data_IF_536440696950
#
_entry.id   IF_536440696950
#
_cell.length_a   1.000
_cell.length_b   1.000
_cell.length_c   1.000
_cell.angle_alpha   90.00
_cell.angle_beta   90.00
_cell.angle_gamma   90.00
#
_symmetry.space_group_name_H-M   'P 1'
#
loop_
_entity.id
_entity.type
_entity.pdbx_description
1 polymer ?
#
# COMPACT_ATOMS: atom_id res chain seq x y z
N UNK A 1 28.50 -0.49 -5.13
CA UNK A 1 27.14 0.27 -4.75
C UNK A 1 26.11 -0.87 -4.52
N UNK A 2 25.24 -1.06 -3.13
CA UNK A 2 24.29 -2.01 -3.03
C UNK A 2 23.31 -2.10 -4.50
N UNK A 3 22.65 -3.11 -4.49
CA UNK A 3 21.44 -3.87 -5.72
C UNK A 3 20.40 -3.43 -4.63
N UNK A 4 19.65 -2.68 -5.27
CA UNK A 4 18.40 -2.03 -4.46
C UNK A 4 17.01 -2.56 -5.30
N UNK A 5 16.17 -3.28 -5.07
CA UNK A 5 15.08 -3.98 -5.51
C UNK A 5 13.13 -3.01 -5.89
N UNK A 6 12.89 -2.45 -6.64
CA UNK A 6 11.73 -1.80 -6.38
C UNK A 6 10.24 -2.52 -6.85
N UNK A 7 8.92 -1.59 -6.12
CA UNK A 7 8.35 -2.40 -6.65
C UNK A 7 7.21 -0.94 -6.69
N UNK A 8 6.76 -0.67 -8.21
CA UNK A 8 6.49 0.52 -8.01
C UNK A 8 5.29 0.58 -8.95
N UNK A 9 4.18 1.09 -9.26
CA UNK A 9 2.90 0.97 -10.46
C UNK A 9 3.18 1.39 -11.74
N UNK A 10 3.36 0.72 -12.42
CA UNK A 10 3.37 0.94 -14.40
C UNK A 10 2.29 2.45 -15.18
N UNK A 11 2.94 2.96 -15.61
CA UNK A 11 2.27 4.04 -15.99
C UNK A 11 1.70 3.47 -17.26
N UNK A 12 0.25 3.81 -17.33
CA UNK A 12 -0.52 3.61 -18.51
C UNK A 12 -0.55 3.61 -19.58
N UNK A 13 0.68 4.66 -20.07
CA UNK A 13 1.17 5.31 -21.05
C UNK A 13 2.18 4.23 -21.34
N UNK A 14 2.65 3.74 -20.87
CA UNK A 14 4.36 2.73 -20.49
C UNK A 14 4.61 1.77 -22.15
N UNK A 15 5.75 1.83 -22.60
CA UNK A 15 5.90 1.66 -23.65
C UNK A 15 6.64 0.44 -23.62
N UNK A 16 6.38 -0.93 -23.43
CA UNK A 16 7.29 -1.87 -23.18
C UNK A 16 7.19 -3.08 -24.24
N UNK A 17 8.27 -4.10 -24.73
CA UNK A 17 7.99 -5.35 -25.01
C UNK A 17 8.34 -6.28 -24.37
N UNK A 18 7.41 -7.05 -24.24
CA UNK A 18 7.15 -8.47 -23.68
C UNK A 18 8.60 -9.32 -24.41
N UNK A 19 9.01 -10.01 -23.11
CA UNK A 19 10.18 -11.46 -23.44
C UNK A 19 9.65 -12.22 -23.14
N UNK A 20 9.08 -12.84 -21.86
CA UNK A 20 8.46 -13.82 -21.46
C UNK A 20 7.35 -13.75 -20.71
N UNK A 21 6.10 -14.86 -21.07
CA UNK A 21 5.36 -15.33 -20.05
C UNK A 21 5.47 -16.00 -19.04
N UNK A 22 5.33 -15.68 -17.45
CA UNK A 22 5.60 -16.41 -16.48
C UNK A 22 3.83 -17.35 -16.31
N UNK A 23 4.23 -18.54 -16.05
CA UNK A 23 3.25 -19.29 -15.25
C UNK A 23 2.37 -18.74 -14.15
N UNK A 24 0.65 -18.05 -14.38
CA UNK A 24 0.31 -18.03 -12.84
C UNK A 24 -0.73 -19.09 -12.35
N UNK A 25 -0.32 -19.36 -11.31
CA UNK A 25 -1.73 -20.10 -10.63
C UNK A 25 -2.95 -19.67 -10.28
N UNK A 26 -3.84 -20.58 -10.91
CA UNK A 26 -5.51 -20.65 -10.94
C UNK A 26 -5.74 -20.41 -9.61
N UNK A 27 -7.00 -19.49 -10.09
CA UNK A 27 -7.56 -18.73 -9.10
C UNK A 27 -7.18 -18.05 -7.76
N UNK A 28 -6.07 -17.53 -8.22
CA UNK A 28 -4.90 -16.37 -7.57
C UNK A 28 -5.85 -15.08 -7.57
N UNK A 29 -5.28 -14.08 -6.56
CA UNK A 29 -5.12 -12.73 -7.05
C UNK A 29 -4.35 -12.05 -8.18
N UNK A 30 -3.31 -13.29 -8.92
CA UNK A 30 -2.52 -12.42 -10.00
C UNK A 30 -3.20 -12.81 -11.40
N UNK A 31 -3.87 -11.87 -12.17
CA UNK A 31 -4.24 -11.83 -13.18
C UNK A 31 -3.10 -12.26 -14.53
N UNK A 32 -1.75 -11.86 -14.41
CA UNK A 32 -0.68 -12.46 -14.90
C UNK A 32 0.20 -11.69 -14.97
N UNK A 33 1.55 -12.29 -15.36
CA UNK A 33 3.36 -12.29 -14.87
C UNK A 33 3.64 -12.30 -16.24
N UNK A 34 4.37 -10.99 -16.59
CA UNK A 34 5.32 -10.79 -17.63
C UNK A 34 6.84 -10.60 -17.25
N UNK A 35 8.03 -10.97 -17.77
CA UNK A 35 8.93 -10.46 -17.94
C UNK A 35 8.97 -9.78 -19.29
N UNK A 36 9.64 -8.02 -19.17
CA UNK A 36 9.61 -6.87 -20.25
C UNK A 36 10.80 -6.28 -20.65
N UNK A 37 11.12 -5.45 -21.21
CA UNK A 37 11.87 -4.69 -21.69
C UNK A 37 11.29 -3.21 -21.84
N UNK A 38 12.15 -2.16 -21.41
CA UNK A 38 11.33 -0.72 -21.75
C UNK A 38 12.41 -0.17 -22.54
N UNK A 39 12.08 -0.04 -24.36
CA UNK A 39 12.76 0.29 -25.21
C UNK A 39 13.76 1.60 -24.94
N UNK A 40 12.94 2.63 -24.21
CA UNK A 40 13.27 3.73 -23.56
C UNK A 40 14.05 3.97 -22.52
N UNK A 41 14.73 2.73 -21.68
CA UNK A 41 15.18 2.55 -20.78
C UNK A 41 16.21 2.01 -21.15
N UNK A 42 16.31 0.71 -21.41
CA UNK A 42 17.37 -0.29 -21.89
C UNK A 42 16.25 -1.52 -22.37
N UNK A 43 16.76 -1.78 -23.77
CA UNK A 43 16.29 -3.14 -24.33
C UNK A 43 16.60 -4.75 -23.75
N UNK A 44 18.43 -4.26 -23.02
CA UNK A 44 19.00 -5.59 -22.23
C UNK A 44 18.44 -5.44 -20.74
N UNK A 45 17.87 -4.39 -20.03
CA UNK A 45 17.32 -4.89 -18.29
C UNK A 45 15.98 -5.18 -18.53
N UNK A 46 15.88 -6.57 -18.34
CA UNK A 46 14.69 -7.25 -18.09
C UNK A 46 14.11 -6.96 -16.55
N UNK A 47 12.49 -6.82 -16.72
CA UNK A 47 11.81 -5.89 -15.68
C UNK A 47 10.96 -6.79 -15.57
N UNK A 48 9.88 -6.63 -14.56
CA UNK A 48 8.79 -7.86 -14.22
C UNK A 48 7.68 -6.88 -14.09
N UNK A 49 6.60 -7.19 -15.34
CA UNK A 49 5.60 -6.51 -15.50
C UNK A 49 4.35 -7.20 -14.55
N UNK A 50 3.70 -7.74 -13.55
CA UNK A 50 2.55 -8.32 -12.58
C UNK A 50 1.45 -7.26 -12.67
N UNK A 51 0.39 -7.97 -13.15
CA UNK A 51 -1.15 -7.44 -13.02
C UNK A 51 -1.59 -8.00 -11.98
N UNK A 52 -2.29 -7.60 -10.85
CA UNK A 52 -2.93 -8.22 -9.96
C UNK A 52 -4.58 -7.35 -9.49
N UNK A 53 -5.26 -8.27 -9.41
CA UNK A 53 -6.37 -7.93 -9.03
C UNK A 53 -6.44 -7.62 -7.14
N UNK A 54 -7.22 -6.61 -6.99
CA UNK A 54 -7.67 -6.29 -5.69
C UNK A 54 -8.71 -7.26 -5.41
N UNK A 55 -8.66 -7.94 -4.28
CA UNK A 55 -9.74 -8.58 -3.82
C UNK A 55 -10.73 -7.85 -3.37
N UNK A 56 -10.16 -6.63 -2.30
CA UNK A 56 -11.80 -5.96 -2.03
C UNK A 56 -12.17 -4.79 -2.77
N UNK A 57 -11.42 -4.03 -3.87
CA UNK A 57 -12.24 -3.28 -4.85
C UNK A 57 -12.37 -3.55 -6.20
N UNK A 58 -11.79 -5.08 -6.20
CA UNK A 58 -11.43 -5.94 -7.61
C UNK A 58 -11.04 -4.77 -8.71
N UNK A 59 -10.33 -4.30 -8.80
CA UNK A 59 -9.73 -2.89 -9.25
C UNK A 59 -7.92 -4.13 -9.87
N UNK A 60 -7.71 -3.72 -11.04
CA UNK A 60 -6.46 -4.17 -11.48
C UNK A 60 -5.57 -3.52 -11.38
N UNK A 61 -4.33 -3.65 -11.13
CA UNK A 61 -3.33 -2.55 -10.40
C UNK A 61 -2.11 -3.44 -11.60
N UNK A 62 -1.53 -2.79 -11.93
CA UNK A 62 0.15 -3.21 -12.92
C UNK A 62 0.68 -2.66 -11.96
N UNK A 63 1.82 -3.32 -11.51
CA UNK A 63 3.19 -3.08 -11.28
C UNK A 63 4.38 -3.60 -11.95
N UNK A 64 5.47 -2.76 -11.33
CA UNK A 64 6.66 -3.00 -12.09
C UNK A 64 7.38 -3.37 -10.95
N UNK A 65 8.61 -4.28 -11.29
CA UNK A 65 10.07 -4.33 -10.22
C UNK A 65 11.09 -4.94 -11.04
N UNK A 66 12.10 -4.78 -10.76
CA UNK A 66 13.35 -5.31 -10.82
C UNK A 66 13.37 -6.78 -10.75
N UNK A 67 12.77 -7.39 -9.40
CA UNK A 67 13.03 -8.72 -8.72
C UNK A 67 12.45 -9.73 -9.87
N UNK A 68 13.16 -10.66 -10.00
CA UNK A 68 12.50 -11.75 -11.20
C UNK A 68 12.67 -12.77 -10.27
N UNK A 69 13.24 -13.03 -8.91
CA UNK A 69 13.13 -14.03 -8.24
C UNK A 69 12.05 -14.14 -7.20
N UNK A 70 10.81 -13.60 -6.97
CA UNK A 70 9.88 -13.32 -5.65
C UNK A 70 9.12 -13.95 -6.56
N UNK A 71 8.05 -14.64 -5.32
CA UNK A 71 6.33 -15.41 -6.48
C UNK A 71 5.74 -13.64 -6.46
N UNK A 72 4.61 -13.49 -7.58
CA UNK A 72 3.68 -12.73 -7.74
C UNK A 72 3.24 -12.29 -6.86
N UNK A 73 2.55 -12.86 -6.04
CA UNK A 73 1.79 -12.64 -5.09
C UNK A 73 2.42 -11.58 -3.91
N UNK A 74 4.25 -12.09 -3.83
CA UNK A 74 5.23 -11.35 -2.41
C UNK A 74 5.19 -9.84 -3.40
N UNK A 75 5.51 -9.43 -4.17
CA UNK A 75 5.35 -8.44 -5.05
C UNK A 75 3.61 -7.17 -5.05
N UNK A 76 2.72 -8.40 -5.24
CA UNK A 76 1.56 -7.06 -5.10
C UNK A 76 1.65 -6.99 -3.83
N UNK A 77 1.68 -8.35 -2.41
CA UNK A 77 1.65 -7.76 -1.15
C UNK A 77 2.62 -6.57 -1.15
N UNK A 78 3.83 -6.56 -0.90
CA UNK A 78 4.92 -5.12 -0.99
C UNK A 78 4.08 -3.98 -1.61
N UNK A 79 3.94 -3.83 -2.67
CA UNK A 79 2.83 -2.92 -2.95
C UNK A 79 1.26 -2.36 -2.26
N UNK A 80 1.01 -3.74 -1.53
CA UNK A 80 -0.30 -3.42 -0.80
C UNK A 80 0.31 -2.33 0.54
N UNK A 81 1.76 -3.25 1.33
CA UNK A 81 1.86 -2.74 2.55
C UNK A 81 2.52 -1.03 2.02
N UNK A 82 2.81 -1.04 1.00
CA UNK A 82 3.00 0.49 0.34
C UNK A 82 2.51 1.62 0.19
N UNK A 83 1.29 0.89 -0.20
CA UNK A 83 -0.24 1.66 0.26
C UNK A 83 -0.50 1.62 1.95
N UNK A 84 -0.66 0.97 2.22
CA UNK A 84 -1.41 1.04 3.31
C UNK A 84 -0.43 2.16 4.71
N UNK A 85 0.95 2.52 3.91
CA UNK A 85 1.89 3.59 4.41
C UNK A 85 1.32 5.03 3.94
N UNK A 86 0.86 5.24 2.76
CA UNK A 86 0.04 6.33 2.43
C UNK A 86 -0.99 6.39 2.92
N UNK A 87 -2.16 5.61 3.07
CA UNK A 87 -3.38 5.59 3.94
C UNK A 87 -2.99 6.31 5.48
N UNK A 88 -1.98 6.03 6.41
CA UNK A 88 -1.62 5.86 7.34
C UNK A 88 -1.23 7.67 7.43
N UNK A 89 -0.29 8.18 6.13
CA UNK A 89 -0.14 9.55 6.15
C UNK A 89 -0.97 10.36 5.80
N UNK A 90 -2.39 9.63 4.87
CA UNK A 90 -2.84 10.50 4.94
C UNK A 90 -4.01 10.59 6.00
N UNK A 91 -4.62 9.73 7.11
CA UNK A 91 -5.02 9.86 7.73
C UNK A 91 -4.17 10.72 9.12
N UNK A 92 -3.21 10.59 8.94
CA UNK A 92 -2.53 11.38 9.85
C UNK A 92 -2.67 13.20 9.56
N UNK A 93 -2.57 13.40 8.55
CA UNK A 93 -2.90 14.65 8.13
C UNK A 93 -4.22 14.79 8.38
N UNK A 94 -4.82 14.44 8.29
CA UNK A 94 -6.20 14.72 7.86
C UNK A 94 -6.76 14.64 9.42
N UNK A 95 -6.56 14.08 10.21
CA UNK A 95 -7.17 13.99 12.02
C UNK A 95 -6.07 14.83 12.44
N UNK A 96 -4.98 15.29 12.23
CA UNK A 96 -3.82 16.39 12.93
C UNK A 96 -4.37 17.08 12.36
N UNK A 97 -4.96 18.93 12.31
CA UNK A 97 -4.41 19.65 11.79
C UNK A 97 -3.14 20.22 11.91
N UNK A 98 -2.44 19.91 11.09
CA UNK A 98 -0.86 20.01 11.21
C UNK A 98 -0.84 21.40 10.30
N UNK A 99 -1.97 22.20 10.38
CA UNK A 99 -1.86 23.68 9.47
C UNK A 99 -0.71 24.48 10.03
N UNK A 100 -0.05 24.58 10.42
CA UNK A 100 1.37 25.37 11.35
C UNK A 100 1.78 23.92 12.24
N UNK A 101 3.71 24.20 11.65
CA UNK A 101 4.32 23.65 12.71
C UNK A 101 4.84 24.73 13.84
N UNK A 102 4.55 24.43 14.99
CA UNK A 102 5.00 25.35 15.84
C UNK A 102 6.14 25.77 16.07
N UNK A 103 6.96 25.14 15.27
CA UNK A 103 8.87 25.20 15.50
C UNK A 103 9.34 24.90 14.22
N UNK A 104 10.57 25.33 13.41
CA UNK A 104 10.93 24.60 12.15
C UNK A 104 12.21 24.03 12.52
N UNK A 105 12.55 24.28 14.11
CA UNK A 105 13.64 23.58 14.71
C UNK A 105 13.54 21.54 13.87
N UNK A 106 14.84 20.88 13.54
CA UNK A 106 14.71 19.29 13.72
C UNK A 106 13.96 18.63 14.90
N UNK A 107 14.03 19.34 16.14
CA UNK A 107 13.48 18.56 17.19
C UNK A 107 12.18 19.01 17.54
N UNK A 108 11.79 20.27 16.82
CA UNK A 108 10.35 20.54 17.26
C UNK A 108 9.60 19.80 16.30
N UNK A 109 9.91 19.72 15.06
CA UNK A 109 8.94 18.86 13.96
C UNK A 109 9.39 17.23 14.41
N UNK A 110 10.13 17.00 15.44
CA UNK A 110 10.41 15.43 15.26
C UNK A 110 9.11 15.29 16.64
N UNK A 111 9.09 16.61 18.07
CA UNK A 111 8.15 16.33 19.01
C UNK A 111 6.82 16.19 18.54
N UNK A 112 6.59 17.29 16.96
CA UNK A 112 5.31 17.52 17.05
C UNK A 112 4.81 15.87 16.31
N UNK A 113 5.36 14.96 15.89
CA UNK A 113 5.14 14.08 15.00
C UNK A 113 5.40 12.86 15.99
N UNK A 114 6.12 13.12 17.24
CA UNK A 114 5.82 11.79 17.85
C UNK A 114 3.91 12.21 18.75
N UNK A 115 4.18 13.25 18.93
CA UNK A 115 2.81 13.68 19.73
C UNK A 115 1.42 13.61 18.80
N UNK A 116 1.50 13.98 17.35
CA UNK A 116 0.79 13.38 16.75
C UNK A 116 0.48 11.56 16.81
N UNK A 117 1.58 10.84 16.46
CA UNK A 117 1.55 9.51 16.52
C UNK A 117 0.77 8.89 17.81
N UNK A 118 1.09 9.53 18.82
CA UNK A 118 0.37 9.12 20.39
C UNK A 118 -0.95 9.48 20.17
N UNK A 119 -1.44 10.76 20.34
CA UNK A 119 -2.92 10.95 19.83
C UNK A 119 -3.83 10.40 18.51
N UNK A 120 -2.95 9.70 17.95
CA UNK A 120 -3.66 8.83 16.71
C UNK A 120 -4.08 7.57 17.00
N UNK A 121 -3.10 7.13 17.91
CA UNK A 121 -2.77 5.90 18.76
C UNK A 121 -4.47 5.69 19.90
N UNK A 122 -4.58 6.95 20.74
CA UNK A 122 -5.49 6.97 21.70
C UNK A 122 -6.71 7.27 20.97
N UNK A 123 -6.49 7.72 19.98
CA UNK A 123 -7.86 8.07 19.03
C UNK A 123 -8.70 6.59 18.52
N UNK A 124 -7.33 5.96 18.12
CA UNK A 124 -7.98 4.55 17.49
C UNK A 124 -8.27 4.02 18.54
N UNK A 125 -8.12 3.32 19.44
CA UNK A 125 -7.98 2.59 20.50
C UNK A 125 -9.25 3.17 20.97
N UNK A 126 -9.89 4.29 21.51
CA UNK A 126 -10.89 4.99 21.69
C UNK A 126 -12.38 4.79 20.70
N UNK A 127 -11.66 4.70 19.33
CA UNK A 127 -12.58 4.28 18.36
C UNK A 127 -13.18 2.99 18.61
N UNK A 128 -11.67 1.89 19.21
CA UNK A 128 -11.97 0.21 18.94
C UNK A 128 -12.96 0.00 20.20
N UNK A 129 -13.12 1.07 21.41
CA UNK A 129 -13.71 0.60 22.65
C UNK A 129 -15.22 1.27 22.08
N UNK A 130 -15.33 2.47 21.35
CA UNK A 130 -16.29 2.73 21.34
C UNK A 130 -17.29 2.23 20.15
N UNK A 131 -16.79 1.44 19.42
CA UNK A 131 -17.56 0.34 18.26
C UNK A 131 -17.91 -1.06 19.56
N UNK A 132 -17.37 -1.75 19.88
CA UNK A 132 -17.77 -2.46 21.22
C UNK A 132 -19.00 -1.95 21.53
N UNK A 133 -18.65 -0.79 22.11
CA UNK A 133 -19.98 -0.09 23.43
C UNK A 133 -20.88 0.16 22.30
N UNK A 134 -20.97 0.50 21.43
CA UNK A 134 -22.22 0.76 20.32
C UNK A 134 -22.85 -0.94 19.80
N UNK A 135 -22.27 -1.56 19.63
CA UNK A 135 -21.97 -3.21 19.17
C UNK A 135 -23.20 -3.63 20.91
N UNK A 136 -22.27 -3.63 21.84
CA UNK A 136 -23.37 -3.99 23.01
C UNK A 136 -24.42 -3.08 23.23
N UNK A 137 -24.64 -1.56 22.96
CA UNK A 137 -26.18 -1.62 23.43
C UNK A 137 -27.08 -1.80 22.54
N UNK A 138 -26.33 -1.90 21.49
CA UNK A 138 -27.55 -2.34 20.43
C UNK A 138 -28.13 -3.61 20.40
N UNK A 139 -27.18 -4.81 20.77
CA UNK A 139 -27.13 -5.79 21.09
C UNK A 139 -28.04 -6.26 22.71
N UNK A 140 -27.94 -5.43 23.63
CA UNK A 140 -29.12 -5.30 24.89
C UNK A 140 -30.41 -4.62 24.54
N UNK A 141 -30.34 -3.66 23.29
CA UNK A 141 -31.66 -3.54 23.07
C UNK A 141 -32.44 -4.45 22.47
N UNK A 142 -32.06 -4.94 21.48
CA UNK A 142 -32.58 -6.24 20.85
C UNK A 142 -33.33 -7.77 21.83
N UNK A 143 -32.22 -7.44 22.87
CA UNK A 143 -32.37 -8.40 24.12
C UNK A 143 -33.71 -8.13 25.08
N UNK A 144 -34.62 -7.24 24.86
CA UNK A 144 -35.57 -6.43 25.93
C UNK A 144 -36.83 -5.86 25.28
N UNK A 145 -36.81 -7.05 24.14
CA UNK A 145 -38.32 -7.17 23.68
C UNK A 145 -38.83 -8.40 23.60
#
# INVERSE_FOLDING_TARGET
MKKAWFVTRLKKNAVYKVKKKRGVKAGGNIISDYEIALPKLSEEQRLRKIVVRDPETKKRITLLTNNLSWPAATVGGIYKDRWQIEIFFKAMKQNLKINRFYGNSRNAVMTQLWIALIVYLLYYILKMKSKNAILSFTNLALQGI
#
